data_IF_709701962590
#
_entry.id   IF_709701962590
#
_cell.length_a   1.000
_cell.length_b   1.000
_cell.length_c   1.000
_cell.angle_alpha   90.00
_cell.angle_beta   90.00
_cell.angle_gamma   90.00
#
_symmetry.space_group_name_H-M   'P 1'
#
loop_
_entity.id
_entity.type
_entity.pdbx_description
1 polymer ?
#
# COMPACT_ATOMS: atom_id res chain seq x y z
N UNK A 1 -12.40 -4.97 -1.51
CA UNK A 1 -11.12 -4.94 -2.22
C UNK A 1 -10.83 -3.60 -3.09
N UNK A 2 -10.78 -4.25 -4.58
CA UNK A 2 -10.76 -3.35 -5.49
C UNK A 2 -11.11 -1.97 -5.66
N UNK A 3 -12.20 -1.80 -5.25
CA UNK A 3 -12.94 -0.45 -4.71
C UNK A 3 -11.97 0.89 -4.00
N UNK A 4 -12.12 -0.20 -3.17
CA UNK A 4 -11.00 1.24 -2.35
C UNK A 4 -9.11 1.13 -2.89
N UNK A 5 -8.75 -0.07 -3.72
CA UNK A 5 -7.85 0.24 -4.67
C UNK A 5 -7.83 0.97 -5.27
N UNK A 6 -8.91 1.04 -6.06
CA UNK A 6 -9.37 2.50 -7.00
C UNK A 6 -9.44 3.59 -6.54
N UNK A 7 -9.86 4.07 -5.02
CA UNK A 7 -10.26 5.12 -4.72
C UNK A 7 -8.66 5.58 -4.10
N UNK A 8 -7.65 4.49 -3.57
CA UNK A 8 -6.95 5.11 -3.31
C UNK A 8 -5.71 5.48 -4.60
N UNK A 9 -5.81 5.02 -5.56
CA UNK A 9 -5.15 4.89 -7.29
C UNK A 9 -5.45 6.40 -7.67
N UNK A 10 -7.02 7.01 -7.53
CA UNK A 10 -7.21 8.21 -8.00
C UNK A 10 -6.89 9.60 -7.39
N UNK A 11 -6.40 9.19 -6.07
CA UNK A 11 -5.20 9.99 -4.81
C UNK A 11 -3.82 10.08 -4.87
N UNK A 12 -3.86 9.46 -6.42
CA UNK A 12 -1.93 9.59 -6.44
C UNK A 12 -1.31 8.24 -5.97
N UNK A 13 -2.14 7.40 -5.08
CA UNK A 13 -1.65 6.68 -4.27
C UNK A 13 -0.70 5.12 -5.24
N UNK A 14 0.08 4.98 -5.01
CA UNK A 14 0.74 4.05 -6.29
C UNK A 14 1.26 2.38 -5.04
N UNK A 15 1.25 1.30 -5.62
CA UNK A 15 1.19 0.17 -5.34
C UNK A 15 3.14 -0.01 -4.68
N UNK A 16 3.08 -0.44 -3.73
CA UNK A 16 4.94 -0.34 -2.91
C UNK A 16 5.60 -1.65 -2.79
N UNK A 17 4.09 -2.67 -2.80
CA UNK A 17 4.26 -3.89 -2.32
C UNK A 17 3.13 -5.15 -1.85
N UNK A 18 3.29 -5.87 -1.85
CA UNK A 18 2.27 -7.32 -1.55
C UNK A 18 2.72 -8.08 -0.81
N UNK A 19 1.94 -7.68 0.62
CA UNK A 19 2.02 -9.25 1.73
C UNK A 19 1.02 -10.61 1.41
N UNK A 20 1.67 -11.25 1.32
CA UNK A 20 1.08 -12.84 0.98
C UNK A 20 0.20 -13.18 2.16
N UNK A 21 -0.47 -13.50 2.60
CA UNK A 21 -1.35 -13.89 3.45
C UNK A 21 -1.28 -13.22 5.31
N UNK A 22 -1.16 -12.22 4.49
CA UNK A 22 -1.17 -11.02 5.68
C UNK A 22 -2.15 -10.57 6.63
N UNK A 23 -3.65 -10.44 6.49
CA UNK A 23 -4.69 -10.27 6.97
C UNK A 23 -5.54 -11.82 6.68
N UNK A 24 -6.69 -11.40 7.60
CA UNK A 24 -7.68 -12.67 8.19
C UNK A 24 -9.16 -11.20 7.36
N UNK A 25 -9.55 -11.90 6.65
CA UNK A 25 -11.05 -11.15 6.07
C UNK A 25 -12.06 -13.00 6.07
N UNK A 26 -13.37 -12.33 6.45
CA UNK A 26 -13.99 -13.36 7.00
C UNK A 26 -13.54 -14.99 6.96
N UNK A 27 -12.59 -14.61 7.81
CA UNK A 27 -11.89 -16.70 8.42
C UNK A 27 -11.16 -16.96 7.30
N UNK A 28 -10.99 -16.39 6.42
CA UNK A 28 -9.80 -16.64 5.28
C UNK A 28 -8.67 -15.45 5.55
N UNK A 29 -7.43 -16.30 4.96
CA UNK A 29 -5.85 -15.82 4.57
C UNK A 29 -5.65 -15.03 3.47
N UNK A 30 -5.68 -13.55 3.61
CA UNK A 30 -5.91 -12.96 2.32
C UNK A 30 -4.58 -11.95 2.08
N UNK A 31 -4.07 -11.84 0.84
CA UNK A 31 -2.79 -11.03 0.16
C UNK A 31 -3.79 -9.50 1.00
N UNK A 32 -2.62 -8.63 1.34
CA UNK A 32 -2.48 -7.42 1.20
C UNK A 32 -1.80 -6.48 0.29
N UNK A 33 -2.07 -5.35 -0.69
CA UNK A 33 -1.21 -4.24 -1.36
C UNK A 33 -0.95 -3.07 -0.26
N UNK A 34 0.35 -3.16 0.05
CA UNK A 34 0.84 -1.89 0.66
C UNK A 34 0.82 -0.55 -0.02
N UNK A 35 0.32 0.36 0.00
CA UNK A 35 0.27 1.23 -0.95
C UNK A 35 0.57 3.10 -0.28
N UNK A 36 0.92 4.35 -0.73
CA UNK A 36 1.63 5.61 -0.35
C UNK A 36 1.96 6.01 -1.38
N UNK A 37 1.76 7.17 -1.51
CA UNK A 37 1.51 8.54 -2.25
C UNK A 37 3.44 8.63 -2.77
N UNK A 38 3.65 8.64 -4.02
CA UNK A 38 4.83 8.96 -4.10
C UNK A 38 5.68 10.27 -3.57
N UNK A 39 6.91 10.19 -3.03
CA UNK A 39 7.34 11.49 -2.44
C UNK A 39 8.86 12.00 -2.84
N UNK A 40 9.20 12.95 -2.39
CA UNK A 40 10.87 12.95 -2.57
C UNK A 40 11.84 12.46 -0.95
N UNK A 41 12.65 11.36 -1.31
CA UNK A 41 13.19 11.01 -0.38
C UNK A 41 13.53 12.30 0.50
N UNK A 42 13.49 12.63 2.06
CA UNK A 42 13.84 13.76 2.74
C UNK A 42 15.86 13.47 2.42
N UNK A 43 16.64 14.73 2.71
CA UNK A 43 18.03 14.89 2.74
C UNK A 43 18.45 14.09 3.55
N UNK A 44 19.42 13.08 3.56
CA UNK A 44 19.99 12.40 4.18
C UNK A 44 20.77 13.45 5.55
N UNK A 45 20.55 12.99 6.50
CA UNK A 45 20.84 13.86 7.84
C UNK A 45 22.14 13.87 7.83
N UNK A 46 22.90 15.14 7.41
CA UNK A 46 24.50 15.10 7.94
C UNK A 46 24.33 14.57 8.83
N UNK A 47 25.91 14.05 8.98
CA UNK A 47 26.44 13.62 10.43
C UNK A 47 26.89 14.51 10.96
#
# INVERSE_FOLDING_TARGET
MERAIALYRRFGFVEEGRSRGYAIRGGEVADVPHMAPLADAPPFASR
#
